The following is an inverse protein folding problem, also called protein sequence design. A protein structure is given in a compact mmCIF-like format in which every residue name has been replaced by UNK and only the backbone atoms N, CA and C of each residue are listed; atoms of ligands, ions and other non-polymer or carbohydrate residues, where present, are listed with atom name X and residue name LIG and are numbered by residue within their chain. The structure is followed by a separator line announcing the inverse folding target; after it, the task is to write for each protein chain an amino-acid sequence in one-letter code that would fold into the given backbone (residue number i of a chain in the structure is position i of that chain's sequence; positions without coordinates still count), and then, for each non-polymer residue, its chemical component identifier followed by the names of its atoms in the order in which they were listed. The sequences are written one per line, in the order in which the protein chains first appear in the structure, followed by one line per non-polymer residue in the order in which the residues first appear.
data_IF_415367136884
#
_entry.id   IF_415367136884
#
_cell.length_a   1.000
_cell.length_b   1.000
_cell.length_c   1.000
_cell.angle_alpha   90.00
_cell.angle_beta   90.00
_cell.angle_gamma   90.00
#
_symmetry.space_group_name_H-M   'P 1'
#
loop_
_entity.id
_entity.type
_entity.pdbx_description
1 polymer ?
#
# COMPACT_ATOMS: atom_id res chain seq x y z
N UNK A 1 -47.80 -1.62 40.02
CA UNK A 1 -47.00 -1.96 39.27
C UNK A 1 -45.75 -2.87 39.50
N UNK A 2 -45.61 -3.88 39.46
CA UNK A 2 -44.50 -4.91 40.49
C UNK A 2 -44.51 -5.57 39.09
N UNK A 3 -42.91 -4.63 38.74
CA UNK A 3 -41.95 -5.30 37.77
C UNK A 3 -41.29 -6.81 38.48
N UNK A 4 -41.30 -7.75 37.28
CA UNK A 4 -41.30 -9.19 38.04
C UNK A 4 -39.74 -9.19 38.00
N UNK A 5 -38.69 -9.18 38.99
CA UNK A 5 -37.20 -9.43 38.79
C UNK A 5 -37.04 -10.25 37.51
N UNK A 6 -37.66 -11.10 37.20
CA UNK A 6 -37.41 -12.32 35.88
C UNK A 6 -37.58 -11.66 35.02
N UNK A 7 -38.63 -10.52 34.31
CA UNK A 7 -38.44 -9.97 33.36
C UNK A 7 -37.36 -8.87 33.15
N UNK A 8 -36.37 -8.43 34.00
CA UNK A 8 -35.43 -7.60 34.20
C UNK A 8 -33.88 -8.74 33.73
N UNK A 9 -34.55 -9.50 34.39
CA UNK A 9 -32.97 -10.53 33.94
C UNK A 9 -33.05 -10.98 33.02
N UNK A 10 -34.64 -11.18 32.21
CA UNK A 10 -34.66 -11.85 30.74
C UNK A 10 -34.04 -10.65 30.05
N UNK A 11 -34.04 -9.06 30.18
CA UNK A 11 -34.47 -8.23 29.39
C UNK A 11 -32.41 -8.19 29.36
N UNK A 12 -31.97 -7.84 30.13
CA UNK A 12 -30.24 -7.87 30.46
C UNK A 12 -29.76 -8.72 29.30
N UNK A 13 -30.54 -10.30 29.52
CA UNK A 13 -29.55 -11.67 28.90
C UNK A 13 -29.75 -11.02 27.59
N UNK A 14 -31.03 -10.55 26.72
CA UNK A 14 -31.26 -10.44 25.83
C UNK A 14 -30.07 -8.74 24.86
N UNK A 15 -30.35 -8.16 25.82
CA UNK A 15 -29.40 -7.12 25.68
C UNK A 15 -27.78 -7.27 25.44
N UNK A 16 -27.18 -8.00 26.45
CA UNK A 16 -26.12 -8.93 26.42
C UNK A 16 -25.95 -9.95 25.25
N UNK A 17 -26.88 -11.07 24.51
CA UNK A 17 -26.62 -11.22 23.45
C UNK A 17 -26.73 -10.63 22.51
N UNK A 18 -27.40 -9.21 22.19
CA UNK A 18 -27.24 -8.80 21.19
C UNK A 18 -25.98 -7.72 21.29
N UNK A 19 -25.48 -7.31 22.16
CA UNK A 19 -24.25 -6.57 22.38
C UNK A 19 -23.33 -7.60 21.94
N UNK A 20 -23.18 -8.62 22.53
CA UNK A 20 -21.72 -10.02 22.26
C UNK A 20 -22.09 -10.12 20.52
N UNK A 21 -23.26 -10.20 19.70
CA UNK A 21 -23.67 -9.98 18.43
C UNK A 21 -23.08 -9.31 17.49
N UNK A 22 -23.16 -8.15 18.40
CA UNK A 22 -22.96 -6.78 17.08
C UNK A 22 -21.37 -6.68 17.29
N UNK A 23 -20.50 -7.40 18.53
CA UNK A 23 -19.11 -7.12 18.30
C UNK A 23 -18.03 -8.07 17.73
N UNK A 24 -19.13 -9.27 17.83
CA UNK A 24 -18.57 -10.64 16.91
C UNK A 24 -18.91 -9.82 15.20
N UNK A 25 -19.93 -9.41 15.02
CA UNK A 25 -19.66 -8.63 13.37
C UNK A 25 -18.71 -7.59 13.18
N UNK A 26 -18.64 -6.75 14.11
CA UNK A 26 -17.85 -5.91 13.93
C UNK A 26 -16.22 -6.24 13.25
N UNK A 27 -15.67 -7.46 12.94
CA UNK A 27 -14.47 -7.56 12.46
C UNK A 27 -14.30 -7.29 10.88
N UNK A 28 -13.74 -5.40 10.81
CA UNK A 28 -13.23 -5.37 10.03
C UNK A 28 -11.93 -6.24 9.99
N UNK A 29 -11.54 -6.50 8.59
CA UNK A 29 -10.64 -7.63 8.47
C UNK A 29 -9.33 -6.34 8.75
N UNK A 30 -9.05 -6.73 9.63
CA UNK A 30 -7.20 -5.64 9.55
C UNK A 30 -6.39 -6.53 8.41
N UNK A 31 -6.61 -6.23 7.13
CA UNK A 31 -5.03 -6.72 6.58
C UNK A 31 -4.00 -6.01 6.81
N UNK A 32 -3.11 -6.60 7.49
CA UNK A 32 -1.54 -6.42 7.99
C UNK A 32 -1.18 -5.85 6.20
N UNK A 33 -0.91 -4.61 6.27
CA UNK A 33 -0.12 -4.30 4.80
C UNK A 33 1.20 -4.72 4.39
N UNK A 34 1.11 -6.15 3.92
CA UNK A 34 2.26 -6.65 3.66
C UNK A 34 3.20 -5.85 2.82
N UNK A 35 4.67 -5.74 2.99
CA UNK A 35 5.16 -5.31 1.70
C UNK A 35 6.10 -6.55 0.68
N UNK A 36 5.59 -5.83 -0.17
CA UNK A 36 5.91 -7.20 -1.37
C UNK A 36 7.32 -6.51 -1.99
N UNK A 37 8.03 -7.55 -2.31
CA UNK A 37 9.13 -7.02 -3.00
C UNK A 37 9.30 -6.94 -4.42
N UNK A 38 9.79 -5.80 -4.81
CA UNK A 38 10.03 -5.28 -6.10
C UNK A 38 10.74 -6.67 -6.72
N UNK A 39 10.49 -6.79 -8.30
CA UNK A 39 11.11 -7.90 -8.93
C UNK A 39 11.44 -6.72 -10.38
N UNK A 40 12.98 -6.87 -10.30
CA UNK A 40 13.44 -6.42 -11.56
C UNK A 40 13.74 -7.43 -12.80
N UNK A 41 13.90 -7.34 -14.13
CA UNK A 41 14.69 -8.04 -15.29
C UNK A 41 15.10 -6.89 -15.78
N UNK A 42 16.42 -7.21 -15.91
CA UNK A 42 17.42 -6.53 -16.64
C UNK A 42 18.03 -7.20 -18.10
N UNK A 43 17.82 -6.59 -19.17
CA UNK A 43 18.34 -7.08 -20.48
C UNK A 43 19.39 -6.05 -21.00
N UNK A 44 20.57 -6.69 -21.26
CA UNK A 44 21.57 -5.97 -21.98
C UNK A 44 21.87 -6.67 -23.38
N UNK A 45 21.50 -5.51 -24.61
CA UNK A 45 22.31 -5.73 -25.45
C UNK A 45 23.62 -4.74 -26.02
N UNK A 46 23.88 -4.68 -27.36
CA UNK A 46 25.31 -3.98 -27.51
C UNK A 46 25.61 -2.15 -27.61
N UNK A 47 23.79 -1.79 -27.21
CA UNK A 47 24.12 -0.60 -27.16
C UNK A 47 23.25 -0.02 -26.01
N UNK A 48 22.53 -1.09 -25.44
CA UNK A 48 21.25 -0.23 -24.96
C UNK A 48 21.18 -1.23 -23.15
N UNK A 49 20.67 -1.04 -22.38
CA UNK A 49 19.80 -1.58 -21.29
C UNK A 49 18.87 -1.34 -20.82
N UNK A 50 17.98 -2.22 -21.16
CA UNK A 50 16.26 -2.63 -20.59
C UNK A 50 16.20 -2.99 -19.52
N UNK A 51 15.30 -2.09 -18.57
CA UNK A 51 15.30 -2.54 -17.41
C UNK A 51 13.45 -2.71 -17.30
N UNK A 52 12.78 -3.89 -16.80
CA UNK A 52 11.75 -3.91 -16.73
C UNK A 52 11.30 -4.11 -15.03
N UNK A 53 10.64 -2.91 -14.31
CA UNK A 53 10.55 -3.38 -13.18
C UNK A 53 9.09 -3.90 -12.81
N UNK A 54 8.51 -4.79 -11.76
CA UNK A 54 7.46 -4.41 -11.29
C UNK A 54 7.45 -4.89 -10.06
N UNK A 55 6.76 -3.34 -9.21
CA UNK A 55 6.87 -2.89 -8.27
C UNK A 55 5.53 -2.28 -7.65
N UNK A 56 5.39 -1.98 -6.06
CA UNK A 56 3.62 -1.30 -5.30
C UNK A 56 4.33 0.30 -6.09
N UNK A 57 4.04 0.85 -6.65
CA UNK A 57 3.53 1.98 -6.57
C UNK A 57 3.58 3.25 -5.82
N UNK A 58 2.12 2.82 -4.81
CA UNK A 58 2.00 3.93 -3.91
C UNK A 58 3.23 4.15 -3.12
N UNK A 59 3.69 3.00 -2.35
CA UNK A 59 4.75 3.53 -1.42
C UNK A 59 5.62 4.33 -1.77
N UNK A 60 6.09 4.23 -3.18
CA UNK A 60 7.41 5.09 -3.66
C UNK A 60 6.68 6.58 -4.36
N UNK A 61 5.18 6.97 -4.52
CA UNK A 61 4.46 7.91 -4.56
C UNK A 61 4.45 8.51 -3.64
N UNK A 62 3.72 7.91 -2.48
CA UNK A 62 3.52 8.66 -0.94
C UNK A 62 5.13 9.03 -0.40
N UNK A 63 6.28 8.42 -1.00
CA UNK A 63 7.56 8.75 -0.35
C UNK A 63 7.60 7.72 0.94
N UNK A 64 6.95 6.87 1.06
CA UNK A 64 7.55 5.98 2.27
C UNK A 64 8.93 4.99 2.07
N UNK A 65 9.67 5.38 2.94
CA UNK A 65 10.80 4.58 3.13
C UNK A 65 10.54 2.97 3.43
N UNK A 66 10.79 2.45 2.67
CA UNK A 66 10.13 0.55 2.98
C UNK A 66 11.01 0.11 4.19
N UNK A 67 12.41 0.71 4.21
CA UNK A 67 13.58 0.10 5.13
C UNK A 67 13.20 -0.24 6.32
N UNK A 68 13.54 -1.58 6.66
CA UNK A 68 13.09 -2.16 8.05
C UNK A 68 11.26 -1.89 8.13
N UNK A 69 10.61 -1.17 7.53
CA UNK A 69 9.20 -1.70 8.06
C UNK A 69 8.42 -2.97 7.42
N UNK A 70 7.98 -3.44 7.91
CA UNK A 70 6.87 -4.92 8.00
C UNK A 70 5.88 -4.52 7.70
N UNK A 71 5.17 -3.40 7.87
CA UNK A 71 3.63 -2.67 7.54
C UNK A 71 3.63 -1.72 6.82
N UNK A 72 3.09 -1.28 5.90
CA UNK A 72 3.21 0.11 5.62
C UNK A 72 2.43 1.00 6.17
N UNK A 73 1.52 0.65 7.21
CA UNK A 73 0.70 1.07 8.76
C UNK A 73 1.11 1.55 9.25
N UNK A 74 2.67 1.51 9.40
CA UNK A 74 3.70 1.98 10.03
C UNK A 74 4.38 3.36 10.01
N UNK A 75 4.22 3.60 8.61
CA UNK A 75 4.60 4.46 8.16
C UNK A 75 3.65 6.09 8.59
N UNK A 76 4.44 6.79 8.72
CA UNK A 76 3.64 8.68 8.84
C UNK A 76 2.81 9.00 7.43
N UNK A 77 3.24 8.27 6.47
CA UNK A 77 2.55 8.45 5.16
C UNK A 77 1.54 7.61 4.62
N UNK A 78 1.03 6.57 6.10
CA UNK A 78 0.01 5.58 5.56
C UNK A 78 -1.29 6.35 5.15
N UNK A 79 -1.90 7.19 5.29
CA UNK A 79 -2.87 7.83 5.11
C UNK A 79 -2.73 8.33 3.88
N UNK A 80 -1.26 8.88 2.60
CA UNK A 80 -0.99 9.17 1.62
C UNK A 80 -1.79 7.83 0.98
N UNK A 81 -0.69 6.84 1.40
CA UNK A 81 -0.46 5.34 1.12
C UNK A 81 -2.03 5.35 0.85
N UNK A 82 -3.04 5.23 1.22
CA UNK A 82 -4.27 4.37 1.21
C UNK A 82 -5.33 5.29 0.39
N UNK A 83 -4.84 7.00 0.27
CA UNK A 83 -5.35 7.44 -0.54
C UNK A 83 -5.10 7.59 -2.26
N UNK A 84 -3.96 6.77 -2.32
CA UNK A 84 -3.36 5.94 -3.37
C UNK A 84 -3.67 5.06 -4.09
N UNK A 85 -3.71 4.12 -3.15
CA UNK A 85 -4.79 2.88 -2.73
C UNK A 85 -6.18 2.92 -3.65
N UNK A 86 -7.13 3.67 -3.65
CA UNK A 86 -7.90 3.97 -3.72
C UNK A 86 -8.04 4.67 -5.06
N UNK A 87 -7.07 4.92 -5.67
CA UNK A 87 -6.88 5.74 -7.56
C UNK A 87 -7.34 4.59 -8.38
N UNK A 88 -7.88 5.00 -9.39
CA UNK A 88 -8.50 4.14 -10.73
C UNK A 88 -6.69 4.32 -10.75
N UNK A 89 -6.05 3.15 -12.29
CA UNK A 89 -4.98 2.46 -12.79
C UNK A 89 -4.29 4.07 -13.35
N UNK A 90 -5.41 4.41 -13.84
CA UNK A 90 -4.62 5.58 -14.96
C UNK A 90 -4.10 6.76 -13.99
N UNK A 91 -4.68 7.25 -12.97
CA UNK A 91 -4.63 8.39 -12.17
C UNK A 91 -3.40 7.72 -11.05
N UNK A 92 -3.07 7.16 -10.80
CA UNK A 92 -1.44 6.44 -10.03
C UNK A 92 -0.69 6.25 -10.92
N UNK A 93 -1.43 5.76 -12.52
CA UNK A 93 -0.02 5.81 -13.05
C UNK A 93 0.72 7.56 -14.00
N UNK A 94 -0.53 8.34 -13.75
CA UNK A 94 -0.79 10.22 -14.01
C UNK A 94 0.56 10.68 -12.60
N UNK A 95 0.13 10.11 -11.22
CA UNK A 95 1.64 10.35 -10.33
C UNK A 95 2.42 9.72 -10.24
N UNK A 96 2.33 8.92 -10.83
CA UNK A 96 4.45 8.19 -10.66
C UNK A 96 4.77 8.92 -11.89
N UNK A 97 4.09 8.72 -13.05
CA UNK A 97 5.23 10.04 -14.09
C UNK A 97 5.34 11.28 -13.42
N UNK A 98 4.31 11.93 -12.70
CA UNK A 98 4.85 12.96 -12.14
C UNK A 98 6.56 13.20 -11.33
N UNK A 99 6.53 12.07 -10.27
CA UNK A 99 7.36 11.95 -9.79
C UNK A 99 9.21 11.53 -10.14
N UNK A 100 8.60 10.53 -11.46
CA UNK A 100 9.49 10.35 -11.86
C UNK A 100 10.84 10.84 -12.53
N UNK A 101 10.69 12.17 -12.45
CA UNK A 101 12.32 12.86 -12.75
C UNK A 101 12.93 12.91 -11.15
N UNK A 102 12.17 12.90 -9.89
CA UNK A 102 12.94 12.97 -8.85
C UNK A 102 13.10 11.37 -8.54
N UNK A 103 12.50 10.34 -8.75
CA UNK A 103 12.69 8.97 -8.39
C UNK A 103 14.19 8.71 -9.44
N UNK A 104 14.14 8.67 -10.81
CA UNK A 104 14.95 8.63 -11.53
C UNK A 104 16.90 8.52 -11.01
N UNK A 105 16.76 9.79 -10.15
CA UNK A 105 17.90 10.53 -9.35
C UNK A 105 18.82 9.34 -8.55
N UNK A 106 17.66 8.23 -8.16
CA UNK A 106 18.38 7.05 -7.20
C UNK A 106 18.15 5.47 -7.60
N UNK A 107 17.42 5.75 -9.00
CA UNK A 107 18.04 4.91 -9.97
C UNK A 107 18.17 5.12 -10.72
N UNK A 108 20.05 4.31 -11.15
CA UNK A 108 21.07 4.51 -11.96
C UNK A 108 21.91 3.53 -12.00
N UNK A 109 22.26 3.37 -13.10
CA UNK A 109 23.57 2.15 -13.88
C UNK A 109 24.63 2.54 -13.32
N UNK A 110 25.41 2.32 -12.87
CA UNK A 110 27.09 2.78 -13.16
C UNK A 110 27.42 1.87 -13.88
N UNK A 111 28.25 2.81 -14.63
CA UNK A 111 29.22 2.21 -15.92
C UNK A 111 30.85 2.88 -15.26
N UNK A 112 31.55 2.18 -14.72
CA UNK A 112 32.92 2.18 -14.23
C UNK A 112 32.48 3.39 -13.20
N UNK A 113 33.05 4.71 -13.92
CA UNK A 113 33.25 6.02 -12.82
C UNK A 113 31.44 6.66 -13.09
N UNK A 114 31.00 6.52 -13.84
CA UNK A 114 29.90 7.27 -14.33
C UNK A 114 28.27 6.59 -13.84
N UNK A 115 27.65 7.29 -13.36
CA UNK A 115 26.28 6.97 -13.21
C UNK A 115 25.46 7.14 -14.27
N UNK A 116 24.99 6.47 -15.10
CA UNK A 116 23.77 6.68 -16.32
C UNK A 116 22.20 6.81 -15.97
N UNK A 117 21.64 8.20 -15.78
CA UNK A 117 20.34 8.14 -15.59
C UNK A 117 19.40 7.31 -16.52
N UNK A 118 18.63 6.49 -16.11
CA UNK A 118 17.01 5.94 -16.68
C UNK A 118 16.49 6.90 -17.48
N UNK A 119 15.98 6.37 -18.46
CA UNK A 119 14.92 7.55 -18.87
C UNK A 119 13.57 6.24 -19.05
N UNK A 120 12.06 6.83 -18.67
CA UNK A 120 11.04 5.93 -18.06
C UNK A 120 10.63 5.96 -20.00
N UNK A 121 10.27 4.61 -20.21
CA UNK A 121 9.80 4.51 -21.89
C UNK A 121 8.63 4.17 -21.41
N UNK A 122 8.08 3.32 -20.16
CA UNK A 122 6.58 2.96 -20.75
C UNK A 122 6.34 2.81 -18.69
N UNK A 123 5.18 3.65 -18.24
CA UNK A 123 4.46 2.51 -16.81
C UNK A 123 3.01 1.97 -17.23
N UNK A 124 2.93 1.45 -16.74
CA UNK A 124 1.50 0.80 -16.49
C UNK A 124 1.13 0.02 -15.19
N UNK A 125 -0.03 0.51 -14.84
CA UNK A 125 -0.59 0.12 -13.61
C UNK A 125 -2.00 -1.15 -13.66
N UNK A 126 -1.80 -2.21 -12.89
CA UNK A 126 -2.96 -3.46 -13.12
C UNK A 126 -3.11 -3.49 -11.87
#
# INVERSE_FOLDING_TARGET
MVFSLSRWLLMLMHVSLLSTAIIINSSESVQAHEIRPAIADVSLSADSIGIEIRLTAEPLVAGIDLEGLQDTNEAPEADEYDRLRDLPPEDLAARFQAVWPDLRQTLFVRTGEADILLEMETVRVE
#
